data_IF_436415018576
#
_entry.id   IF_436415018576
#
_cell.length_a   1.000
_cell.length_b   1.000
_cell.length_c   1.000
_cell.angle_alpha   90.00
_cell.angle_beta   90.00
_cell.angle_gamma   90.00
#
_symmetry.space_group_name_H-M   'P 1'
#
loop_
_entity.id
_entity.type
_entity.pdbx_description
1 polymer ?
#
# COMPACT_ATOMS: atom_id res chain seq x y z
N UNK A 1 19.21 -17.55 11.84
CA UNK A 1 19.42 -16.34 10.99
C UNK A 1 18.06 -15.17 11.80
N UNK A 2 18.52 -14.24 12.55
CA UNK A 2 17.92 -12.95 12.90
C UNK A 2 16.64 -12.80 11.97
N UNK A 3 15.28 -12.74 11.90
CA UNK A 3 14.15 -12.02 11.24
C UNK A 3 14.37 -10.89 11.21
N UNK A 4 14.67 -9.72 10.33
CA UNK A 4 14.86 -8.33 10.41
C UNK A 4 13.09 -8.07 10.76
N UNK A 5 12.57 -7.85 11.60
CA UNK A 5 11.68 -7.25 11.68
C UNK A 5 11.38 -5.66 11.13
N UNK A 6 10.49 -5.64 10.74
CA UNK A 6 10.46 -4.37 9.50
C UNK A 6 10.15 -2.92 10.30
N UNK A 7 11.56 -2.40 9.87
CA UNK A 7 11.63 -0.67 10.88
C UNK A 7 10.49 0.20 10.06
N UNK A 8 10.20 0.47 9.36
CA UNK A 8 9.33 1.28 8.05
C UNK A 8 8.25 0.56 7.19
N UNK A 9 6.97 0.68 7.42
CA UNK A 9 6.09 0.55 6.53
C UNK A 9 5.46 1.14 5.55
N UNK A 10 5.84 0.77 4.12
CA UNK A 10 5.25 2.02 3.50
C UNK A 10 3.68 1.55 2.64
N UNK A 11 2.65 2.38 2.70
CA UNK A 11 1.71 2.38 2.22
C UNK A 11 1.14 2.79 0.97
N UNK A 12 0.55 2.14 0.12
CA UNK A 12 0.32 2.96 -1.22
C UNK A 12 -0.59 1.98 -2.03
N UNK A 13 -2.28 2.14 -1.54
CA UNK A 13 -3.50 1.97 -2.16
C UNK A 13 -3.94 3.12 -3.01
N UNK A 14 -3.11 4.17 -2.91
CA UNK A 14 -3.53 5.31 -3.54
C UNK A 14 -4.48 5.54 -4.71
N UNK A 15 -4.07 5.33 -5.80
CA UNK A 15 -4.13 4.31 -7.12
C UNK A 15 -5.72 3.49 -7.25
N UNK A 16 -5.49 2.48 -6.71
CA UNK A 16 -6.60 2.11 -6.20
C UNK A 16 -7.85 2.36 -5.99
N UNK A 17 -7.46 2.94 -4.49
CA UNK A 17 -8.64 4.08 -3.81
C UNK A 17 -9.41 5.08 -4.60
N UNK A 18 -8.69 5.53 -4.98
CA UNK A 18 -9.20 7.03 -6.18
C UNK A 18 -9.83 6.06 -7.37
N UNK A 19 -9.25 5.24 -7.89
CA UNK A 19 -10.06 4.04 -9.31
C UNK A 19 -11.53 3.48 -8.65
N UNK A 20 -11.59 3.44 -7.47
CA UNK A 20 -12.56 2.65 -6.81
C UNK A 20 -13.66 3.98 -6.29
N UNK A 21 -13.46 5.10 -6.28
CA UNK A 21 -13.84 5.92 -5.72
C UNK A 21 -14.26 7.06 -6.91
N UNK A 22 -13.55 7.14 -7.63
CA UNK A 22 -13.56 8.25 -8.45
C UNK A 22 -14.15 7.62 -10.18
N UNK A 23 -13.35 6.73 -10.08
CA UNK A 23 -14.39 5.70 -11.84
C UNK A 23 -15.66 4.68 -11.33
N UNK A 24 -15.92 3.96 -10.11
CA UNK A 24 -16.84 3.88 -9.50
C UNK A 24 -16.90 2.15 -10.54
N UNK A 25 -15.14 1.89 -10.78
CA UNK A 25 -15.02 0.63 -11.14
C UNK A 25 -15.62 -0.73 -10.71
N UNK A 26 -16.43 -0.88 -9.78
CA UNK A 26 -17.67 -1.88 -8.78
C UNK A 26 -18.69 -1.81 -10.13
N UNK A 27 -18.98 -0.83 -11.35
CA UNK A 27 -19.97 -1.32 -11.85
C UNK A 27 -19.54 -2.01 -12.64
N UNK A 28 -19.99 -3.31 -12.10
CA UNK A 28 -20.61 -4.47 -13.31
C UNK A 28 -22.06 -4.19 -13.72
N UNK A 29 -22.42 -4.52 -14.97
CA UNK A 29 -24.17 -4.50 -14.80
C UNK A 29 -24.78 -5.54 -14.02
N UNK A 30 -25.38 -5.22 -13.40
CA UNK A 30 -25.87 -6.04 -12.55
C UNK A 30 -25.72 -5.90 -10.87
N UNK A 31 -24.72 -5.52 -10.70
CA UNK A 31 -24.49 -5.11 -9.03
C UNK A 31 -24.31 -4.05 -8.57
N UNK A 32 -25.32 -3.65 -7.35
CA UNK A 32 -25.39 -2.05 -6.76
C UNK A 32 -24.01 -1.59 -6.40
N UNK A 33 -23.95 -0.12 -7.18
CA UNK A 33 -22.77 0.33 -6.52
C UNK A 33 -22.17 0.04 -5.18
N UNK A 34 -21.62 -0.56 -4.75
CA UNK A 34 -21.04 0.28 -3.32
C UNK A 34 -20.62 1.26 -3.16
N UNK A 35 -21.03 2.29 -2.62
CA UNK A 35 -20.33 3.73 -2.67
C UNK A 35 -18.57 3.57 -1.82
N UNK A 36 -17.59 3.52 -2.73
CA UNK A 36 -16.61 2.85 -2.54
C UNK A 36 -15.85 4.43 -1.42
N UNK A 37 -16.28 5.23 -1.30
CA UNK A 37 -16.36 6.53 -0.52
C UNK A 37 -17.17 6.56 0.49
N UNK A 38 -17.91 5.58 0.99
CA UNK A 38 -18.24 4.96 2.32
C UNK A 38 -17.79 4.32 3.16
N UNK A 39 -16.77 3.70 2.23
CA UNK A 39 -15.79 2.12 2.93
C UNK A 39 -14.57 2.85 3.30
N UNK A 40 -14.08 3.79 2.19
CA UNK A 40 -12.32 4.10 2.33
C UNK A 40 -12.18 4.85 3.70
N UNK A 41 -12.60 5.55 4.21
CA UNK A 41 -12.52 6.39 5.35
C UNK A 41 -12.37 5.20 6.70
N UNK A 42 -13.20 4.48 7.34
CA UNK A 42 -13.24 3.51 7.98
C UNK A 42 -12.28 2.15 7.77
N UNK A 43 -12.34 2.02 6.30
CA UNK A 43 -11.09 1.12 6.15
C UNK A 43 -9.63 1.57 5.87
N UNK A 44 -8.93 2.85 5.78
CA UNK A 44 -8.02 3.19 5.94
C UNK A 44 -7.30 3.82 7.61
N UNK A 45 -8.55 4.26 8.36
CA UNK A 45 -8.90 4.43 9.80
C UNK A 45 -8.60 3.01 10.59
N UNK A 46 -9.00 1.93 9.93
CA UNK A 46 -8.94 0.72 10.83
C UNK A 46 -7.39 0.14 10.66
N UNK A 47 -6.94 0.13 9.47
CA UNK A 47 -5.72 -0.07 8.95
C UNK A 47 -4.93 0.94 10.11
N UNK A 48 -4.83 1.98 10.53
CA UNK A 48 -3.85 2.91 11.10
C UNK A 48 -4.09 2.28 12.40
N UNK A 49 -5.28 2.20 13.19
CA UNK A 49 -5.41 2.05 13.94
C UNK A 49 -4.99 0.66 14.94
N UNK A 50 -4.69 -0.23 14.02
CA UNK A 50 -3.98 -1.62 14.19
C UNK A 50 -2.93 -1.96 14.24
N UNK A 51 -2.16 -1.20 13.00
CA UNK A 51 -0.73 -0.52 12.96
C UNK A 51 -0.18 0.29 13.94
N UNK A 52 -1.02 1.65 14.43
CA UNK A 52 0.11 2.05 15.42
C UNK A 52 -0.23 1.26 16.94
N UNK A 53 -1.24 0.46 16.96
CA UNK A 53 -1.23 -0.26 18.44
C UNK A 53 -0.38 -1.75 18.26
N UNK A 54 -0.61 -2.66 17.64
CA UNK A 54 0.15 -3.25 17.42
C UNK A 54 1.48 -3.56 17.33
N UNK A 55 2.12 -2.78 15.85
CA UNK A 55 3.47 -2.19 15.44
C UNK A 55 3.57 -0.80 15.49
N UNK A 56 3.50 -0.60 17.07
CA UNK A 56 3.39 1.01 17.67
C UNK A 56 5.43 1.38 17.39
N UNK A 57 5.91 0.23 17.67
CA UNK A 57 8.10 0.18 17.11
C UNK A 57 7.86 0.27 15.76
N UNK A 58 7.18 0.40 15.01
CA UNK A 58 7.60 0.78 13.41
C UNK A 58 6.94 1.73 13.07
N UNK A 59 7.86 2.86 11.89
CA UNK A 59 7.49 3.99 11.59
C UNK A 59 6.32 3.52 10.38
N UNK A 60 5.44 4.28 10.58
CA UNK A 60 4.29 3.98 9.16
C UNK A 60 4.70 5.66 8.38
N UNK A 61 4.52 5.41 7.00
CA UNK A 61 4.64 6.22 5.65
C UNK A 61 3.45 5.91 4.97
N UNK A 62 2.42 6.67 4.65
CA UNK A 62 1.31 7.04 3.56
C UNK A 62 1.84 7.45 2.66
N UNK A 63 1.88 6.89 0.97
CA UNK A 63 1.98 7.19 0.31
C UNK A 63 0.29 7.50 -1.09
N UNK A 64 0.38 8.69 -1.21
CA UNK A 64 -0.58 9.03 -2.36
C UNK A 64 0.13 9.00 -3.96
N UNK A 65 0.65 8.23 -4.88
CA UNK A 65 0.88 7.97 -5.90
C UNK A 65 -0.35 9.18 -7.12
N UNK A 66 -1.09 8.80 -6.12
CA UNK A 66 -2.19 8.47 -7.70
C UNK A 66 -2.37 10.91 -7.54
N UNK A 67 -2.03 10.79 -8.78
CA UNK A 67 -3.02 12.20 -9.39
C UNK A 67 -3.36 12.31 -10.75
N UNK A 68 -4.60 12.52 -10.34
CA UNK A 68 -5.78 13.59 -11.39
C UNK A 68 -5.72 15.20 -11.08
N UNK A 69 -5.15 15.77 -12.23
CA UNK A 69 -4.80 17.54 -12.23
C UNK A 69 -6.01 18.04 -12.09
N UNK A 70 -7.26 17.55 -12.09
CA UNK A 70 -8.77 17.85 -12.76
C UNK A 70 -9.74 17.78 -11.11
N UNK A 71 -9.04 16.92 -10.87
CA UNK A 71 -9.96 16.64 -9.77
C UNK A 71 -9.27 16.41 -8.22
N UNK A 72 -10.00 16.96 -6.84
CA UNK A 72 -9.48 16.44 -5.84
C UNK A 72 -9.98 15.22 -5.62
N UNK A 73 -9.28 13.82 -5.58
CA UNK A 73 -9.69 12.61 -5.72
C UNK A 73 -10.27 12.45 -3.94
N UNK A 74 -11.97 12.28 -3.62
CA UNK A 74 -12.16 11.85 -1.94
C UNK A 74 -10.74 11.01 -1.81
N UNK A 75 -10.62 10.16 -2.26
CA UNK A 75 -9.66 9.14 -1.41
C UNK A 75 -8.51 10.15 -0.60
N UNK A 76 -7.72 11.57 -1.58
CA UNK A 76 -6.71 13.11 -1.43
C UNK A 76 -7.16 12.88 0.13
N UNK A 77 -8.61 13.72 0.22
CA UNK A 77 -9.11 14.26 1.38
C UNK A 77 -9.27 13.05 2.67
N UNK A 78 -9.32 11.48 2.31
CA UNK A 78 -8.92 11.16 3.61
C UNK A 78 -7.89 10.41 4.02
N UNK A 79 -6.98 10.20 2.87
CA UNK A 79 -5.76 9.97 3.18
C UNK A 79 -4.89 11.49 4.11
N UNK A 80 -5.07 12.58 3.50
CA UNK A 80 -5.07 13.81 4.33
C UNK A 80 -5.21 14.13 5.60
N UNK A 81 -6.69 13.52 5.86
CA UNK A 81 -7.51 13.90 7.13
C UNK A 81 -6.79 12.86 7.91
N UNK A 82 -6.73 12.01 7.92
CA UNK A 82 -6.48 10.48 8.48
C UNK A 82 -5.03 11.03 8.95
N UNK A 83 -3.77 10.54 7.75
CA UNK A 83 -2.40 10.74 7.82
C UNK A 83 -2.03 12.10 9.76
N UNK A 84 -3.02 13.66 9.17
CA UNK A 84 -3.16 14.27 9.81
C UNK A 84 -3.30 14.13 11.44
N UNK A 85 -4.68 13.26 11.45
CA UNK A 85 -5.27 12.93 12.81
C UNK A 85 -4.43 11.93 13.66
N UNK A 86 -4.01 11.16 13.11
CA UNK A 86 -2.84 10.06 13.38
C UNK A 86 -1.58 10.27 13.85
N UNK A 87 -1.10 11.51 12.68
CA UNK A 87 0.05 12.06 13.19
C UNK A 87 0.91 10.93 12.39
N UNK A 88 0.59 10.31 11.49
CA UNK A 88 1.84 9.24 10.75
C UNK A 88 1.54 10.47 9.41
N UNK A 89 3.05 9.70 8.99
CA UNK A 89 3.72 11.36 7.90
C UNK A 89 3.24 10.51 6.14
N UNK A 90 2.91 11.18 5.10
CA UNK A 90 2.34 11.14 4.22
C UNK A 90 3.08 12.23 3.17
N UNK A 91 3.64 11.66 2.42
CA UNK A 91 4.01 11.96 1.01
C UNK A 91 2.75 11.69 -0.08
N UNK A 92 3.05 12.79 -0.83
CA UNK A 92 1.96 13.03 -1.96
C UNK A 92 2.79 13.14 -3.54
N UNK A 93 2.09 12.79 -4.41
CA UNK A 93 3.34 12.93 -5.53
C UNK A 93 2.53 14.17 -6.42
N UNK A 94 1.99 14.99 -6.11
CA UNK A 94 1.78 16.29 -5.72
C UNK A 94 2.82 17.62 -5.65
N UNK A 95 3.68 16.77 -4.16
CA UNK A 95 4.53 17.62 -3.44
C UNK A 95 6.08 17.22 -4.51
N UNK A 96 6.31 16.38 -5.27
CA UNK A 96 7.13 16.16 -6.24
C UNK A 96 7.42 16.14 -7.43
N UNK A 97 6.14 16.05 -8.30
CA UNK A 97 6.12 16.93 -9.86
C UNK A 97 4.60 17.16 -9.93
N UNK A 98 4.47 18.65 -10.47
CA UNK A 98 3.54 19.09 -10.81
C UNK A 98 2.60 18.70 -12.44
N UNK A 99 3.81 18.42 -13.50
CA UNK A 99 3.81 17.30 -14.53
C UNK A 99 2.95 16.46 -14.50
N UNK A 100 1.82 16.27 -14.42
CA UNK A 100 0.76 15.09 -14.93
C UNK A 100 1.36 14.66 -16.19
N UNK A 101 1.55 14.73 -17.46
CA UNK A 101 1.32 14.14 -18.22
C UNK A 101 2.60 13.67 -18.42
N UNK A 102 3.81 14.12 -17.81
CA UNK A 102 5.34 13.47 -18.04
C UNK A 102 4.68 12.24 -16.91
N UNK A 103 4.37 12.59 -16.18
CA UNK A 103 4.23 11.62 -14.94
C UNK A 103 3.49 10.07 -15.22
N UNK A 104 2.07 10.53 -16.05
CA UNK A 104 1.03 9.47 -16.07
C UNK A 104 0.63 9.22 -17.60
N UNK A 105 1.38 9.92 -18.60
CA UNK A 105 1.20 9.21 -19.98
C UNK A 105 0.57 11.09 -20.54
N UNK A 106 0.91 10.82 -21.88
CA UNK A 106 0.50 12.18 -22.62
C UNK A 106 -1.72 12.10 -22.50
N UNK A 107 -1.92 13.41 -22.14
CA UNK A 107 -3.50 13.37 -22.01
C UNK A 107 -3.50 13.58 -20.24
N UNK A 108 -3.00 12.96 -19.39
CA UNK A 108 -3.52 13.17 -17.89
C UNK A 108 -3.73 14.56 -17.51
N UNK A 109 -3.33 15.40 -18.05
CA UNK A 109 -3.86 16.93 -17.70
C UNK A 109 -4.85 17.09 -18.01
N UNK A 110 -5.50 16.44 -18.82
CA UNK A 110 -6.89 16.55 -19.76
C UNK A 110 -7.74 15.56 -18.82
N UNK A 111 -7.35 14.80 -17.58
CA UNK A 111 -8.16 13.73 -17.12
C UNK A 111 -7.91 12.38 -17.95
N UNK A 112 -7.28 11.87 -18.94
CA UNK A 112 -7.24 10.55 -19.40
C UNK A 112 -5.68 9.99 -19.38
N UNK A 113 -5.28 10.23 -17.98
CA UNK A 113 -4.46 9.43 -16.95
C UNK A 113 -4.56 8.03 -17.27
N UNK A 114 -3.52 7.23 -17.99
CA UNK A 114 -3.14 6.04 -17.30
C UNK A 114 -2.79 5.71 -15.27
N UNK A 115 -3.18 3.76 -15.53
CA UNK A 115 -3.79 4.18 -14.27
C UNK A 115 -2.22 3.70 -13.48
N UNK A 116 -1.43 3.05 -14.37
CA UNK A 116 0.38 2.73 -13.89
C UNK A 116 1.38 3.73 -14.70
N UNK A 117 2.05 4.96 -13.67
CA UNK A 117 2.71 5.92 -14.44
C UNK A 117 4.11 5.10 -15.29
N UNK A 118 4.56 5.89 -15.65
CA UNK A 118 6.08 5.92 -16.68
C UNK A 118 7.27 5.36 -15.36
N UNK A 119 8.02 4.74 -16.02
CA UNK A 119 9.22 4.17 -14.73
C UNK A 119 9.92 5.59 -14.60
N UNK A 120 9.60 6.39 -15.31
CA UNK A 120 11.14 7.90 -14.75
C UNK A 120 10.05 8.45 -13.50
N UNK A 121 8.67 7.67 -13.76
CA UNK A 121 7.94 8.57 -12.14
C UNK A 121 8.13 7.93 -10.84
N UNK A 122 8.32 6.34 -11.00
CA UNK A 122 8.67 5.93 -10.20
C UNK A 122 9.66 6.01 -9.70
N UNK A 123 10.94 6.36 -10.27
CA UNK A 123 12.48 6.92 -10.03
C UNK A 123 12.22 8.26 -8.92
N UNK A 124 11.44 8.85 -9.65
CA UNK A 124 10.95 10.35 -8.87
C UNK A 124 10.32 10.08 -7.48
N UNK A 125 9.13 9.00 -7.61
CA UNK A 125 8.43 8.83 -6.74
C UNK A 125 10.04 7.81 -5.64
N UNK A 126 10.13 7.31 -5.65
CA UNK A 126 11.29 6.51 -4.93
C UNK A 126 12.49 7.80 -4.32
N UNK A 127 12.47 8.60 -4.85
CA UNK A 127 13.59 9.75 -4.95
C UNK A 127 12.64 10.55 -3.24
N UNK A 128 11.69 11.18 -3.50
CA UNK A 128 10.72 11.70 -2.62
C UNK A 128 10.70 10.61 -1.37
N UNK A 129 10.23 9.35 -1.55
CA UNK A 129 10.67 8.84 -0.36
C UNK A 129 11.49 8.60 0.12
N UNK A 130 12.68 8.61 -0.03
CA UNK A 130 13.82 8.49 0.22
C UNK A 130 14.51 10.12 1.28
N UNK A 131 14.14 10.79 0.51
CA UNK A 131 14.25 12.58 1.11
C UNK A 131 13.27 12.26 2.26
N UNK A 132 11.88 12.19 2.09
CA UNK A 132 11.05 11.97 3.18
C UNK A 132 11.62 11.31 3.98
N UNK A 133 11.79 9.97 3.99
CA UNK A 133 12.70 9.23 5.16
C UNK A 133 13.54 9.67 5.73
N UNK A 134 14.31 9.99 5.14
CA UNK A 134 15.88 10.51 5.47
C UNK A 134 15.39 12.18 6.54
N UNK A 135 14.59 13.13 5.86
CA UNK A 135 13.91 13.91 6.88
C UNK A 135 13.48 13.77 8.10
N UNK A 136 12.75 12.85 8.00
CA UNK A 136 11.77 11.28 9.20
C UNK A 136 12.59 11.57 9.97
N UNK A 137 13.96 10.54 10.00
CA UNK A 137 14.74 10.13 10.22
C UNK A 137 15.75 11.03 11.20
N UNK A 138 15.84 12.43 10.54
CA UNK A 138 16.71 13.28 11.36
C UNK A 138 15.69 14.42 12.35
N UNK A 139 14.74 14.16 11.66
CA UNK A 139 13.55 15.10 12.94
C UNK A 139 13.86 14.06 14.15
N UNK A 140 13.24 12.77 13.85
CA UNK A 140 13.50 11.85 15.02
C UNK A 140 14.86 12.09 15.96
N UNK A 141 16.05 11.49 15.48
CA UNK A 141 17.18 12.30 15.77
C UNK A 141 17.36 13.26 16.80
N UNK A 142 16.76 14.56 16.22
CA UNK A 142 17.25 15.89 16.65
C UNK A 142 16.46 15.88 17.95
N UNK A 143 15.01 14.94 17.93
CA UNK A 143 14.00 14.89 19.09
C UNK A 143 14.32 13.90 20.18
N UNK A 144 15.56 13.23 19.71
CA UNK A 144 16.08 12.27 21.23
C UNK A 144 17.01 12.92 22.14
N UNK A 145 17.02 14.26 22.12
CA UNK A 145 17.68 15.24 22.60
C UNK A 145 16.63 16.14 23.27
N UNK A 146 15.44 15.94 23.19
CA UNK A 146 13.98 17.20 23.67
C UNK A 146 13.19 16.08 23.81
N UNK A 147 12.18 16.27 24.64
CA UNK A 147 10.87 15.63 25.25
C UNK A 147 9.79 16.14 24.06
N UNK A 148 9.81 15.38 23.15
CA UNK A 148 8.83 15.96 22.12
C UNK A 148 8.37 14.66 21.61
N UNK A 149 6.82 13.83 21.44
CA UNK A 149 6.25 13.17 21.75
C UNK A 149 5.38 13.07 20.06
N UNK A 150 6.37 13.42 19.13
CA UNK A 150 4.90 13.95 17.65
C UNK A 150 5.32 13.05 16.66
N UNK A 151 6.09 12.26 16.43
CA UNK A 151 6.56 12.04 15.20
C UNK A 151 7.08 10.08 15.68
N UNK A 152 5.69 9.43 15.31
CA UNK A 152 5.43 7.85 15.52
C UNK A 152 6.59 7.05 15.41
N UNK A 153 7.17 7.14 17.11
CA UNK A 153 7.75 5.92 17.33
C UNK A 153 7.40 5.56 18.87
N UNK A 154 6.48 4.63 18.05
CA UNK A 154 5.45 3.95 19.29
C UNK A 154 6.14 3.52 20.78
N UNK A 155 5.66 4.47 21.73
CA UNK A 155 5.48 4.20 22.75
C UNK A 155 4.10 3.36 23.36
N UNK A 156 4.93 2.30 23.78
CA UNK A 156 3.85 1.51 24.69
C UNK A 156 2.88 2.52 25.24
N UNK A 157 1.74 2.79 25.45
CA UNK A 157 0.70 3.15 25.99
C UNK A 157 -0.21 4.27 25.01
N UNK A 158 0.50 4.36 23.49
CA UNK A 158 -0.06 5.78 22.96
C UNK A 158 -1.45 5.56 22.74
N UNK A 159 -2.50 6.63 23.91
CA UNK A 159 -3.69 6.72 23.32
C UNK A 159 -3.97 7.28 22.03
N UNK A 160 -4.29 6.41 21.61
CA UNK A 160 -5.00 6.86 19.86
C UNK A 160 -6.29 7.95 20.00
N UNK A 161 -6.51 8.78 19.20
CA UNK A 161 -7.48 10.41 19.19
C UNK A 161 -8.25 9.20 19.13
N UNK A 162 -9.63 9.57 19.45
CA UNK A 162 -11.09 9.67 18.79
C UNK A 162 -10.51 9.10 17.37
N UNK A 163 -11.90 7.67 17.04
CA UNK A 163 -12.12 7.57 15.44
C UNK A 163 -13.18 8.53 14.76
N UNK A 164 -12.20 9.04 13.88
CA UNK A 164 -13.02 9.81 13.07
C UNK A 164 -14.45 9.30 12.19
N UNK A 165 -14.41 7.87 11.99
CA UNK A 165 -15.53 6.83 12.03
C UNK A 165 -16.25 6.56 13.32
N UNK A 166 -17.67 6.21 12.48
CA UNK A 166 -18.20 5.49 13.60
C UNK A 166 -18.14 4.12 14.24
N UNK A 167 -18.46 3.60 15.46
CA UNK A 167 -18.43 2.77 15.79
C UNK A 167 -19.34 1.35 14.83
N UNK A 168 -20.48 1.95 13.90
CA UNK A 168 -21.02 1.49 13.10
C UNK A 168 -20.09 0.92 11.81
N UNK A 169 -19.29 2.23 11.33
CA UNK A 169 -18.46 1.95 9.86
C UNK A 169 -17.56 1.50 10.25
N UNK A 170 -16.02 1.25 11.33
CA UNK A 170 -15.37 0.33 11.90
C UNK A 170 -15.89 -1.17 12.17
N UNK A 171 -16.82 -1.64 12.30
CA UNK A 171 -17.45 -2.77 12.90
C UNK A 171 -17.92 -3.22 11.52
N UNK A 172 -17.63 -2.40 10.29
CA UNK A 172 -18.18 -2.93 8.66
C UNK A 172 -16.87 -3.66 8.19
N UNK A 173 -15.28 -3.46 8.89
CA UNK A 173 -14.02 -3.52 8.20
C UNK A 173 -13.24 -4.48 9.40
N UNK A 174 -13.67 -5.65 8.94
CA UNK A 174 -12.96 -6.78 9.32
C UNK A 174 -11.38 -7.05 8.94
N UNK A 175 -10.18 -6.63 10.39
CA UNK A 175 -9.11 -6.62 10.46
C UNK A 175 -8.50 -8.06 10.00
N UNK A 176 -7.72 -8.73 9.43
CA UNK A 176 -7.36 -9.87 9.23
C UNK A 176 -5.87 -9.51 10.33
N UNK A 177 -5.92 -10.13 11.44
CA UNK A 177 -4.60 -10.16 12.57
C UNK A 177 -3.49 -11.52 11.98
N UNK A 178 -3.77 -11.94 11.24
CA UNK A 178 -2.93 -13.24 10.59
C UNK A 178 -3.35 -13.43 9.04
N UNK A 179 -2.60 -13.31 7.88
CA UNK A 179 -2.86 -14.29 6.83
C UNK A 179 -3.14 -15.61 6.58
N UNK A 180 -4.27 -15.65 5.59
CA UNK A 180 -4.93 -16.90 5.80
C UNK A 180 -4.29 -17.40 4.80
N UNK A 181 -3.54 -16.44 3.76
CA UNK A 181 -2.70 -17.68 2.74
C UNK A 181 -0.96 -16.34 3.18
N UNK A 182 -0.15 -17.55 2.96
CA UNK A 182 1.33 -16.84 2.64
C UNK A 182 1.78 -17.64 1.79
N UNK A 183 2.51 -16.84 0.57
CA UNK A 183 3.18 -17.62 0.18
C UNK A 183 4.43 -16.85 -0.21
N UNK A 184 4.98 -17.15 -0.44
CA UNK A 184 6.75 -16.79 -0.17
C UNK A 184 7.62 -17.00 -1.40
N UNK A 185 8.01 -16.69 -1.90
CA UNK A 185 9.11 -17.38 -3.17
C UNK A 185 10.71 -17.81 -2.72
N UNK A 186 10.98 -17.04 -1.40
CA UNK A 186 12.32 -17.27 -0.46
C UNK A 186 11.94 -19.16 0.06
N UNK A 187 10.36 -19.24 0.00
CA UNK A 187 10.10 -20.61 0.89
C UNK A 187 9.78 -21.99 0.27
N UNK A 188 9.77 -21.39 -1.31
CA UNK A 188 9.87 -22.62 -2.40
C UNK A 188 10.66 -22.37 -3.30
N UNK A 189 11.59 -23.07 -2.53
CA UNK A 189 13.25 -23.53 -3.34
C UNK A 189 12.63 -25.04 -4.05
N UNK A 190 13.30 -24.69 -5.22
CA UNK A 190 13.08 -25.92 -6.75
C UNK A 190 12.51 -26.96 -6.92
N UNK A 191 12.68 -27.82 -5.76
CA UNK A 191 12.55 -29.24 -5.48
C UNK A 191 11.22 -29.45 -5.34
N UNK A 192 10.05 -28.00 -4.66
CA UNK A 192 8.67 -28.95 -3.58
C UNK A 192 7.86 -28.20 -4.52
N UNK A 193 7.90 -27.46 -6.11
CA UNK A 193 6.41 -27.12 -6.52
C UNK A 193 5.35 -28.37 -7.43
N UNK A 194 6.17 -29.62 -6.99
CA UNK A 194 4.79 -30.29 -7.65
C UNK A 194 5.01 -31.47 -6.29
N UNK A 195 5.29 -31.31 -4.76
CA UNK A 195 4.57 -31.99 -3.91
C UNK A 195 3.55 -31.31 -2.93
N UNK A 196 3.69 -30.40 -2.85
CA UNK A 196 2.91 -29.21 -1.74
C UNK A 196 1.28 -28.77 -2.61
N UNK A 197 -0.10 -29.11 -2.07
CA UNK A 197 -0.98 -28.64 -2.60
C UNK A 197 -1.33 -27.31 -2.36
N UNK A 198 -0.70 -26.10 -2.24
CA UNK A 198 -0.39 -25.21 -1.61
C UNK A 198 0.70 -24.29 -2.58
N UNK A 199 1.27 -24.93 -3.48
CA UNK A 199 2.57 -24.15 -4.58
C UNK A 199 1.80 -23.49 -5.61
N UNK A 200 1.99 -22.29 -5.58
CA UNK A 200 2.00 -21.82 -7.19
C UNK A 200 1.72 -23.01 -8.49
N UNK A 201 0.87 -23.29 -9.25
CA UNK A 201 0.57 -23.86 -10.10
C UNK A 201 1.00 -22.97 -11.88
N UNK A 202 2.12 -23.53 -12.21
CA UNK A 202 2.50 -23.46 -13.68
C UNK A 202 0.81 -23.39 -14.62
N UNK A 203 -0.32 -22.71 -15.17
CA UNK A 203 -0.85 -23.11 -16.31
C UNK A 203 -0.49 -22.99 -17.32
N UNK A 204 0.32 -21.70 -17.85
CA UNK A 204 0.97 -21.44 -18.73
C UNK A 204 2.56 -20.63 -19.05
N UNK A 205 2.80 -20.47 -19.99
CA UNK A 205 4.22 -20.16 -19.84
C UNK A 205 5.10 -21.03 -19.61
N UNK A 206 6.60 -20.15 -19.18
CA UNK A 206 7.49 -20.76 -18.66
C UNK A 206 8.06 -20.11 -17.55
N UNK A 207 7.36 -19.94 -16.37
CA UNK A 207 7.88 -19.69 -15.27
C UNK A 207 8.44 -20.32 -14.59
N UNK A 208 9.44 -19.91 -13.60
CA UNK A 208 10.54 -20.24 -12.28
C UNK A 208 10.68 -18.95 -11.55
N UNK A 209 11.23 -19.92 -10.60
CA UNK A 209 11.81 -19.09 -9.04
C UNK A 209 12.98 -18.82 -9.69
N UNK A 210 13.24 -17.21 -9.67
CA UNK A 210 14.77 -16.59 -10.21
C UNK A 210 15.04 -16.07 -8.71
N UNK A 211 16.00 -15.37 -8.55
CA UNK A 211 16.90 -14.29 -8.03
C UNK A 211 17.24 -13.13 -8.64
N UNK A 212 16.66 -12.42 -9.35
CA UNK A 212 17.28 -11.41 -10.16
C UNK A 212 18.22 -10.44 -9.71
N UNK A 213 18.14 -10.43 -8.10
CA UNK A 213 19.14 -9.50 -6.97
C UNK A 213 19.08 -10.32 -5.41
N UNK A 214 20.49 -10.34 -5.64
CA UNK A 214 20.48 -10.98 -4.31
C UNK A 214 19.59 -10.77 -3.51
N UNK A 215 19.29 -11.58 -2.45
CA UNK A 215 18.35 -12.00 -1.64
C UNK A 215 16.84 -11.53 -1.69
N UNK A 216 16.94 -11.51 -3.29
CA UNK A 216 15.00 -11.33 -3.66
C UNK A 216 14.53 -12.33 -4.32
N UNK A 217 14.28 -13.37 -4.27
CA UNK A 217 13.58 -14.64 -4.85
C UNK A 217 12.39 -13.85 -5.62
N UNK A 218 12.28 -13.88 -6.47
CA UNK A 218 10.60 -13.95 -7.26
C UNK A 218 10.41 -15.16 -8.72
N UNK A 219 9.35 -15.20 -9.05
CA UNK A 219 8.31 -15.44 -9.56
C UNK A 219 8.37 -14.83 -11.10
N UNK A 220 9.30 -15.37 -11.93
CA UNK A 220 9.65 -14.58 -13.27
C UNK A 220 9.24 -15.62 -14.54
N UNK A 221 9.00 -15.03 -15.55
CA UNK A 221 7.95 -15.69 -16.79
C UNK A 221 9.19 -15.38 -17.67
N UNK A 222 9.86 -16.47 -18.82
CA UNK A 222 10.26 -16.13 -19.78
C UNK A 222 9.94 -16.56 -20.92
N UNK A 223 8.62 -17.17 -20.81
CA UNK A 223 7.87 -17.41 -21.81
C UNK A 223 6.44 -15.99 -22.56
N UNK A 224 5.99 -16.55 -23.26
CA UNK A 224 5.44 -15.29 -24.61
C UNK A 224 4.49 -14.55 -23.57
N UNK A 225 3.66 -13.64 -23.89
CA UNK A 225 3.03 -12.92 -23.79
C UNK A 225 1.74 -13.70 -23.49
N UNK A 226 0.70 -13.36 -22.06
CA UNK A 226 -0.04 -14.30 -21.79
C UNK A 226 -0.10 -16.01 -20.70
N UNK A 227 1.25 -15.66 -20.54
CA UNK A 227 2.04 -16.62 -19.23
C UNK A 227 1.22 -16.35 -18.66
N UNK A 228 0.67 -17.66 -17.45
CA UNK A 228 -0.09 -17.69 -16.25
C UNK A 228 0.47 -18.78 -15.19
N UNK A 229 0.60 -17.89 -14.07
CA UNK A 229 0.63 -18.73 -12.10
C UNK A 229 -0.49 -18.76 -11.64
N UNK A 230 -1.04 -19.28 -10.91
CA UNK A 230 -2.18 -19.64 -10.55
C UNK A 230 -1.92 -19.98 -8.94
N UNK A 231 -2.33 -19.54 -7.85
CA UNK A 231 -2.18 -19.31 -6.91
C UNK A 231 -3.08 -19.91 -5.98
N UNK A 232 -3.43 -20.74 -5.12
CA UNK A 232 -4.40 -21.33 -4.18
C UNK A 232 -4.46 -20.09 -3.17
N UNK A 233 -5.56 -19.29 -2.95
CA UNK A 233 -5.52 -18.00 -2.30
C UNK A 233 -7.17 -18.30 -1.00
N UNK A 234 -6.83 -17.96 -0.06
CA UNK A 234 -8.38 -18.60 1.16
C UNK A 234 -8.48 -16.85 0.91
N UNK A 235 -10.00 -16.67 1.63
CA UNK A 235 -10.33 -15.25 1.35
C UNK A 235 -11.46 -15.32 2.66
N UNK A 236 -11.76 -14.02 3.62
CA UNK A 236 -12.42 -14.73 4.45
C UNK A 236 -12.46 -15.30 5.94
N UNK A 237 -13.56 -15.45 6.83
CA UNK A 237 -13.63 -16.57 7.95
C UNK A 237 -12.63 -17.54 7.98
N UNK A 238 -11.63 -17.86 8.58
CA UNK A 238 -11.54 -19.45 9.41
C UNK A 238 -12.33 -20.05 10.10
#
# INVERSE_FOLDING_TARGET
>A
GGTSTPTLIIIDYSVNDALEVDLNLGRQEGHPASDGRQHLAPAVETMLRFLLTEYSWVAILLVECYHNPRKTSPARAVYQALSARYGVAHVRYSDVSLDADHAWGPGCARGDCVAHPLWGTHRLIAHALLLSYTALARALCRVQGSRVAALSVGRPGMTLPLAASSAEELGKVGMCSRPLTFLSAADLRDTDLRRRSSSPRVRAGNWSVYEDRPKKPGWITTGPAGSRLEMDVQFGAS
#
